data_IF_289494818613
#
_entry.id   IF_289494818613
#
_cell.length_a   1.000
_cell.length_b   1.000
_cell.length_c   1.000
_cell.angle_alpha   90.00
_cell.angle_beta   90.00
_cell.angle_gamma   90.00
#
_symmetry.space_group_name_H-M   'P 1'
#
loop_
_entity.id
_entity.type
_entity.pdbx_description
1 polymer ?
#
# COMPACT_ATOMS: atom_id res chain seq x y z
N UNK A 1 0.18 -5.30 19.99
CA UNK A 1 0.35 -6.54 19.62
C UNK A 1 0.03 -6.18 18.04
N UNK A 2 1.21 -5.96 16.85
CA UNK A 2 0.78 -5.68 16.07
C UNK A 2 -0.09 -6.63 14.96
N UNK A 3 -1.51 -6.32 14.61
CA UNK A 3 -2.24 -7.94 13.23
C UNK A 3 -2.37 -7.29 12.03
N UNK A 4 -3.01 -7.97 11.16
CA UNK A 4 -3.21 -8.06 10.01
C UNK A 4 -3.82 -7.11 10.01
N UNK A 5 -5.19 -7.00 10.43
CA UNK A 5 -6.74 -6.34 10.34
C UNK A 5 -6.51 -4.76 10.93
N UNK A 6 -5.78 -4.85 11.88
CA UNK A 6 -5.41 -3.63 12.00
C UNK A 6 -4.76 -2.46 11.31
N UNK A 7 -3.67 -3.24 10.35
CA UNK A 7 -3.08 -2.41 8.97
C UNK A 7 -4.18 -2.70 8.09
N UNK A 8 -4.98 -3.78 7.45
CA UNK A 8 -5.94 -3.41 6.68
C UNK A 8 -7.04 -2.21 7.03
N UNK A 9 -6.97 -1.77 8.47
CA UNK A 9 -8.09 -0.98 8.31
C UNK A 9 -7.21 0.08 8.33
N UNK A 10 -5.86 0.29 8.88
CA UNK A 10 -5.46 1.64 8.63
C UNK A 10 -5.05 2.14 6.99
N UNK A 11 -4.67 1.10 6.12
CA UNK A 11 -4.89 1.12 5.00
C UNK A 11 -6.21 1.16 3.92
N UNK A 12 -7.05 1.20 4.86
CA UNK A 12 -8.36 0.99 3.96
C UNK A 12 -8.85 2.22 2.91
N UNK A 13 -8.50 3.39 3.73
CA UNK A 13 -8.71 4.26 2.53
C UNK A 13 -7.92 4.71 1.03
N UNK A 14 -6.73 3.57 1.51
CA UNK A 14 -6.15 3.72 0.38
C UNK A 14 -6.42 2.35 -0.60
N UNK A 15 -6.80 1.45 0.13
CA UNK A 15 -7.16 0.03 -0.73
C UNK A 15 -8.35 0.40 -1.79
N UNK A 16 -9.12 1.12 -1.16
CA UNK A 16 -10.59 1.96 -1.53
C UNK A 16 -10.48 2.51 -2.64
N UNK A 17 -9.27 3.34 -2.77
CA UNK A 17 -9.31 4.26 -3.62
C UNK A 17 -7.93 3.75 -5.15
N UNK A 18 -7.08 2.75 -4.74
CA UNK A 18 -6.15 2.74 -6.06
C UNK A 18 -6.61 1.31 -6.06
N UNK A 19 -7.28 0.74 -7.59
CA UNK A 19 -7.87 -0.16 -7.67
C UNK A 19 -6.90 -1.35 -8.65
N UNK A 20 -5.11 -0.88 -7.78
CA UNK A 20 -4.28 -2.18 -8.48
C UNK A 20 -4.13 -2.77 -7.53
N UNK A 21 -4.08 -2.29 -6.39
CA UNK A 21 -3.86 -3.35 -5.19
C UNK A 21 -5.17 -4.20 -4.20
N UNK A 22 -4.86 -5.18 -4.43
CA UNK A 22 -5.99 -6.07 -3.33
C UNK A 22 -5.26 -6.36 -2.20
N UNK A 23 -5.29 -7.06 -0.55
CA UNK A 23 -5.15 -7.50 0.27
C UNK A 23 -6.15 -8.45 0.64
N UNK A 24 -5.93 -10.21 0.20
CA UNK A 24 -7.33 -10.99 0.41
C UNK A 24 -6.40 -11.85 0.91
N UNK A 25 -7.40 -12.78 1.96
CA UNK A 25 -7.24 -13.96 2.88
C UNK A 25 -6.76 -15.11 2.29
N UNK A 26 -5.95 -16.17 1.48
CA UNK A 26 -6.17 -17.12 1.17
C UNK A 26 -5.90 -18.45 2.01
N UNK A 27 -5.75 -19.70 1.68
CA UNK A 27 -5.43 -20.35 2.79
C UNK A 27 -3.75 -21.02 3.07
N UNK A 28 -3.35 -20.28 2.45
CA UNK A 28 -1.69 -19.54 3.08
C UNK A 28 -1.26 -18.45 3.64
N UNK A 29 -2.52 -17.82 3.97
CA UNK A 29 -2.16 -16.13 4.89
C UNK A 29 -2.59 -15.33 3.70
N UNK A 30 -2.46 -13.76 4.61
CA UNK A 30 -2.92 -12.68 3.77
C UNK A 30 -1.79 -12.69 2.61
N UNK A 31 -2.15 -12.10 1.54
CA UNK A 31 -1.27 -12.06 0.23
C UNK A 31 -2.09 -10.85 -0.82
N UNK A 32 -0.88 -9.68 -0.73
CA UNK A 32 -1.01 -8.78 -1.44
C UNK A 32 -1.26 -8.96 -2.89
N UNK A 33 -1.74 -8.62 -3.64
CA UNK A 33 -2.43 -8.59 -5.01
C UNK A 33 -1.81 -7.68 -5.93
N UNK A 34 -1.03 -7.67 -6.89
CA UNK A 34 -1.70 -6.40 -7.95
C UNK A 34 -2.09 -6.89 -9.23
N UNK A 35 -2.91 -5.74 -9.57
CA UNK A 35 -3.19 -6.26 -11.06
C UNK A 35 -3.06 -5.03 -11.96
N UNK A 36 -3.20 -5.61 -13.33
CA UNK A 36 -2.51 -5.07 -14.66
C UNK A 36 -3.49 -4.60 -15.47
N UNK A 37 -4.23 -3.43 -15.26
CA UNK A 37 -5.24 -2.92 -16.02
C UNK A 37 -5.49 -3.50 -17.81
N UNK A 38 -4.04 -3.16 -18.22
CA UNK A 38 -3.82 -3.19 -19.69
C UNK A 38 -3.90 -4.83 -19.95
N UNK A 39 -3.27 -5.80 -19.26
CA UNK A 39 -3.19 -6.91 -19.42
C UNK A 39 -5.02 -7.69 -18.89
N UNK A 40 -5.48 -6.78 -18.49
CA UNK A 40 -6.69 -7.57 -17.52
C UNK A 40 -6.39 -9.08 -16.86
N UNK A 41 -5.37 -8.98 -16.03
CA UNK A 41 -4.80 -10.06 -15.34
C UNK A 41 -3.86 -9.38 -14.19
N UNK A 42 -4.10 -10.35 -12.97
CA UNK A 42 -3.20 -10.39 -11.93
C UNK A 42 -1.67 -10.69 -12.20
N UNK A 43 -0.75 -9.80 -12.30
CA UNK A 43 0.93 -9.83 -12.49
C UNK A 43 1.60 -10.43 -11.29
N UNK A 44 1.18 -10.09 -9.83
CA UNK A 44 1.84 -10.22 -8.69
C UNK A 44 0.86 -10.99 -7.91
N UNK A 45 1.19 -11.66 -6.76
CA UNK A 45 0.78 -12.43 -5.51
C UNK A 45 1.80 -12.71 -4.69
N UNK A 46 2.21 -12.16 -3.42
CA UNK A 46 2.83 -12.05 -2.11
C UNK A 46 2.19 -12.49 -1.07
N UNK A 47 2.71 -13.21 -0.34
CA UNK A 47 2.16 -13.85 0.78
C UNK A 47 2.99 -12.87 1.67
N UNK A 48 2.36 -12.39 2.07
CA UNK A 48 3.01 -11.65 4.08
C UNK A 48 2.46 -12.36 5.01
N UNK A 49 4.08 -12.60 5.17
CA UNK A 49 4.68 -13.64 6.45
C UNK A 49 4.12 -12.97 7.87
N UNK A 50 4.01 -11.76 8.33
CA UNK A 50 3.74 -11.00 9.46
C UNK A 50 3.13 -9.75 8.91
N UNK A 51 2.46 -9.18 10.09
CA UNK A 51 1.90 -8.28 9.78
C UNK A 51 2.69 -6.60 9.37
N UNK A 52 4.01 -6.74 9.67
CA UNK A 52 5.00 -5.86 9.54
C UNK A 52 5.53 -6.34 8.13
N UNK A 53 5.46 -7.14 7.53
CA UNK A 53 5.54 -6.79 6.20
C UNK A 53 4.53 -7.22 5.20
N UNK A 54 3.39 -6.92 5.67
CA UNK A 54 2.23 -6.74 4.96
C UNK A 54 2.19 -4.67 5.45
N UNK A 55 2.66 -4.41 6.45
CA UNK A 55 2.67 -2.92 6.13
C UNK A 55 3.55 -2.00 5.42
N UNK A 56 4.67 -3.02 5.71
CA UNK A 56 5.96 -2.27 4.82
C UNK A 56 5.44 -2.47 3.01
N UNK A 57 4.68 -3.54 2.80
CA UNK A 57 4.47 -3.68 1.57
C UNK A 57 3.32 -2.61 0.82
N UNK A 58 2.25 -2.48 2.00
CA UNK A 58 1.73 -1.23 1.91
C UNK A 58 1.85 0.02 2.03
N UNK A 59 3.45 0.50 2.80
CA UNK A 59 3.78 1.79 2.56
C UNK A 59 3.96 1.52 0.81
N UNK A 60 4.95 1.01 0.73
CA UNK A 60 5.34 1.02 -0.68
C UNK A 60 4.35 0.91 -1.74
N UNK A 61 3.81 0.30 -1.77
CA UNK A 61 2.76 0.51 -2.45
C UNK A 61 1.69 1.82 -2.87
N UNK A 62 1.56 2.59 -1.16
CA UNK A 62 1.26 3.75 -1.20
C UNK A 62 1.75 4.98 -1.48
N UNK A 63 3.57 4.87 -1.30
CA UNK A 63 3.94 6.14 -2.01
C UNK A 63 4.15 6.06 -3.17
N UNK A 64 4.07 5.08 -3.74
CA UNK A 64 3.64 4.84 -5.43
C UNK A 64 2.29 5.33 -6.04
N UNK A 65 1.48 4.98 -5.43
CA UNK A 65 0.14 5.54 -5.77
C UNK A 65 0.23 7.20 -5.53
N UNK A 66 0.77 7.63 -4.83
CA UNK A 66 0.35 9.17 -3.81
C UNK A 66 1.27 9.77 -5.36
N UNK A 67 2.76 9.13 -5.70
CA UNK A 67 3.15 9.44 -6.72
C UNK A 67 2.88 9.71 -8.23
N UNK A 68 2.05 8.47 -8.37
CA UNK A 68 1.96 8.44 -9.78
C UNK A 68 0.59 9.49 -9.89
N UNK A 69 -0.29 10.09 -8.73
CA UNK A 69 -1.58 10.86 -8.49
C UNK A 69 -1.32 12.22 -8.33
N UNK A 70 0.10 12.57 -8.18
CA UNK A 70 0.42 13.66 -8.11
C UNK A 70 1.27 14.06 -9.34
N UNK A 71 2.22 13.27 -9.91
CA UNK A 71 2.95 13.58 -11.55
C UNK A 71 2.42 13.08 -12.63
N UNK A 72 0.48 12.00 -12.41
CA UNK A 72 0.38 11.59 -13.69
C UNK A 72 1.06 10.95 -14.29
N UNK A 73 2.17 10.27 -14.22
CA UNK A 73 3.22 9.55 -14.02
C UNK A 73 3.72 10.31 -15.63
N UNK A 74 3.75 11.75 -15.87
CA UNK A 74 3.65 12.13 -16.91
C UNK A 74 5.82 13.03 -16.58
N UNK A 75 6.17 13.10 -14.70
CA UNK A 75 7.39 13.87 -14.30
C UNK A 75 8.11 13.29 -13.29
N UNK A 76 8.98 13.62 -12.66
CA UNK A 76 9.52 13.10 -11.47
C UNK A 76 9.06 14.15 -10.60
N UNK A 77 9.20 13.16 -8.96
CA UNK A 77 8.50 14.15 -8.28
C UNK A 77 9.81 15.28 -7.30
N UNK A 78 8.77 16.83 -7.34
CA UNK A 78 9.79 17.64 -6.47
C UNK A 78 10.41 17.66 -4.96
N UNK A 79 10.88 17.49 -4.53
CA UNK A 79 11.67 17.68 -3.01
C UNK A 79 10.74 18.09 -2.26
N UNK A 80 9.67 18.62 -2.54
CA UNK A 80 8.71 19.29 -1.80
C UNK A 80 7.50 18.06 -1.65
N UNK A 81 7.21 17.28 -3.09
CA UNK A 81 6.35 16.45 -3.18
C UNK A 81 6.81 15.11 -2.45
N UNK A 82 8.12 14.88 -2.55
CA UNK A 82 8.70 13.67 -1.88
C UNK A 82 8.63 13.81 -0.21
N UNK A 83 8.74 15.09 0.42
CA UNK A 83 8.19 15.24 1.51
C UNK A 83 7.25 14.79 1.99
N UNK A 84 6.32 15.50 0.95
CA UNK A 84 4.45 15.42 1.67
C UNK A 84 4.16 13.84 1.52
N UNK A 85 4.72 13.06 0.74
CA UNK A 85 4.64 11.56 0.03
C UNK A 85 5.27 10.63 1.80
N UNK A 86 6.44 11.23 1.66
CA UNK A 86 6.98 10.62 3.68
C UNK A 86 6.38 10.94 4.68
N UNK A 87 5.90 12.27 4.92
CA UNK A 87 5.63 12.46 5.94
C UNK A 87 3.73 11.53 5.92
N UNK A 88 3.04 11.63 4.93
CA UNK A 88 1.75 10.97 4.63
C UNK A 88 2.17 9.21 5.16
N UNK A 89 3.53 8.30 4.59
CA UNK A 89 3.65 7.06 4.94
C UNK A 89 4.10 7.36 6.38
N UNK A 90 4.96 8.11 6.85
CA UNK A 90 5.03 8.14 8.82
C UNK A 90 3.50 7.69 9.36
N UNK A 91 2.79 9.14 8.86
CA UNK A 91 1.59 9.03 9.78
C UNK A 91 0.78 7.97 9.43
N UNK A 92 0.31 7.12 8.54
CA UNK A 92 0.14 5.61 8.56
C UNK A 92 0.80 4.60 9.59
N UNK A 93 2.30 4.68 9.51
CA UNK A 93 3.19 3.73 10.33
C UNK A 93 2.96 4.25 11.63
N UNK A 94 3.10 5.74 12.27
CA UNK A 94 2.21 5.91 13.76
C UNK A 94 1.56 5.66 14.00
N UNK A 95 -0.06 5.25 12.72
CA UNK A 95 -1.14 4.68 13.26
C UNK A 95 -1.34 3.32 13.40
N UNK A 96 -0.44 2.37 12.74
CA UNK A 96 -0.36 1.18 13.27
C UNK A 96 -0.04 0.73 14.45
N UNK A 97 1.18 1.53 14.67
CA UNK A 97 1.51 1.68 16.08
C UNK A 97 0.76 2.06 17.73
N UNK A 98 -0.64 2.89 17.62
CA UNK A 98 -1.33 3.06 18.34
C UNK A 98 -2.03 1.76 18.59
N UNK A 99 -2.00 1.45 20.31
CA UNK A 99 -2.73 0.51 20.97
C UNK A 99 -4.12 0.51 20.50
#
# INVERSE_FOLDING_TARGET
MLTFEKILKVFQAYLDDDPLYEVVQTSHGYTLMAWEPHRNDWYSAEIQKTPEDLRNALLGTYANFLEDKITGNDRDLTVTETGEIQQRCRELLEKCRET
#
